data_IF_116590542545
#
_entry.id   IF_116590542545
#
_cell.length_a   1.000
_cell.length_b   1.000
_cell.length_c   1.000
_cell.angle_alpha   90.00
_cell.angle_beta   90.00
_cell.angle_gamma   90.00
#
_symmetry.space_group_name_H-M   'P 1'
#
loop_
_entity.id
_entity.type
_entity.pdbx_description
1 polymer ?
#
# COMPACT_ATOMS: atom_id res chain seq x y z
N UNK A 1 15.88 24.12 37.87
CA UNK A 1 15.13 24.77 35.99
C UNK A 1 15.48 23.12 35.35
N UNK A 2 14.12 22.56 35.41
CA UNK A 2 13.79 21.48 34.89
C UNK A 2 13.46 21.88 33.17
N UNK A 3 14.18 20.91 32.45
CA UNK A 3 14.71 20.76 31.02
C UNK A 3 13.87 20.95 30.62
N UNK A 4 13.27 21.74 29.85
CA UNK A 4 12.00 22.43 28.77
C UNK A 4 12.43 21.02 27.98
N UNK A 5 13.26 19.99 27.91
CA UNK A 5 13.22 19.14 26.69
C UNK A 5 12.31 17.68 27.42
N UNK A 6 12.20 17.43 28.60
CA UNK A 6 11.71 16.53 29.39
C UNK A 6 10.60 16.78 30.05
N UNK A 7 9.44 17.34 29.69
CA UNK A 7 8.00 17.41 30.21
C UNK A 7 7.04 17.65 29.02
N UNK A 8 5.97 17.63 29.36
CA UNK A 8 5.17 17.45 28.54
C UNK A 8 4.89 18.39 27.24
N UNK A 9 5.35 19.29 27.95
CA UNK A 9 5.68 20.26 26.76
C UNK A 9 6.64 19.88 25.44
N UNK A 10 7.67 18.82 26.15
CA UNK A 10 8.66 18.76 25.11
C UNK A 10 7.85 17.63 24.03
N UNK A 11 7.27 16.42 25.49
CA UNK A 11 6.02 15.53 24.75
C UNK A 11 5.79 16.01 23.55
N UNK A 12 4.77 16.98 23.60
CA UNK A 12 3.84 17.45 22.52
C UNK A 12 4.51 18.00 21.43
N UNK A 13 6.00 18.45 21.18
CA UNK A 13 6.69 19.48 20.47
C UNK A 13 7.31 17.90 20.05
N UNK A 14 7.29 16.86 20.06
CA UNK A 14 7.92 15.74 19.43
C UNK A 14 6.85 14.76 19.02
N UNK A 15 5.58 14.76 19.27
CA UNK A 15 4.46 14.29 18.76
C UNK A 15 3.98 15.44 17.61
N UNK A 16 3.88 16.36 17.46
CA UNK A 16 4.14 17.54 16.12
C UNK A 16 5.40 17.44 15.48
N UNK A 17 6.53 17.29 15.40
CA UNK A 17 7.20 16.87 14.94
C UNK A 17 7.92 15.71 14.24
N UNK A 18 7.15 14.54 15.01
CA UNK A 18 7.26 13.51 14.36
C UNK A 18 6.11 13.37 12.94
N UNK A 19 4.33 14.04 13.41
CA UNK A 19 3.59 14.19 12.56
C UNK A 19 4.07 15.00 11.35
N UNK A 20 4.46 15.91 11.55
CA UNK A 20 4.74 16.97 10.25
C UNK A 20 5.97 15.76 9.77
N UNK A 21 6.45 15.35 10.37
CA UNK A 21 7.48 14.23 9.26
C UNK A 21 6.39 13.56 8.90
N UNK A 22 5.79 12.49 9.38
CA UNK A 22 4.48 11.67 8.55
C UNK A 22 3.92 11.84 7.54
N UNK A 23 3.67 13.34 7.41
CA UNK A 23 2.61 14.00 6.36
C UNK A 23 3.80 13.97 5.07
N UNK A 24 5.14 14.58 5.50
CA UNK A 24 5.78 15.17 4.52
C UNK A 24 6.32 13.39 3.91
N UNK A 25 6.80 12.41 4.65
CA UNK A 25 6.81 11.27 4.22
C UNK A 25 5.52 10.54 3.10
N UNK A 26 4.30 10.80 3.78
CA UNK A 26 3.15 10.19 2.99
C UNK A 26 3.04 11.04 1.72
N UNK A 27 3.56 12.94 1.47
CA UNK A 27 3.57 13.35 0.25
C UNK A 27 4.20 12.67 -0.52
N UNK A 28 5.67 12.41 0.10
CA UNK A 28 6.86 11.56 -0.85
C UNK A 28 6.19 10.55 -1.11
N UNK A 29 5.55 9.71 -0.75
CA UNK A 29 5.20 8.20 -1.26
C UNK A 29 4.07 8.46 -2.03
N UNK A 30 3.34 9.35 -1.86
CA UNK A 30 2.01 9.48 -2.89
C UNK A 30 2.71 10.34 -4.11
N UNK A 31 3.87 10.99 -3.93
CA UNK A 31 4.20 11.46 -5.47
C UNK A 31 4.98 10.22 -6.30
N UNK A 32 5.97 10.02 -5.39
CA UNK A 32 6.62 8.10 -6.07
C UNK A 32 5.39 7.36 -6.92
N UNK A 33 4.68 7.38 -5.97
CA UNK A 33 3.97 6.57 -6.39
C UNK A 33 3.02 7.12 -7.66
N UNK A 34 3.27 8.23 -7.67
CA UNK A 34 1.96 8.56 -8.85
C UNK A 34 3.13 8.73 -10.59
N UNK A 35 4.40 8.91 -9.99
CA UNK A 35 5.42 9.85 -11.14
C UNK A 35 6.64 8.81 -11.15
N UNK A 36 6.68 7.96 -10.37
CA UNK A 36 8.28 7.20 -10.33
C UNK A 36 7.96 6.14 -11.38
N UNK A 37 8.76 6.13 -12.51
CA UNK A 37 8.60 4.99 -13.40
C UNK A 37 9.73 3.80 -13.56
N UNK A 38 9.38 2.33 -14.01
CA UNK A 38 10.39 1.56 -13.58
C UNK A 38 11.15 1.59 -14.94
N UNK A 39 12.48 1.17 -14.87
CA UNK A 39 13.33 0.67 -15.74
C UNK A 39 13.75 -0.61 -15.73
N UNK A 40 13.73 -1.54 -17.00
CA UNK A 40 13.90 -2.90 -17.22
C UNK A 40 14.86 -3.17 -18.72
N UNK A 41 15.67 -3.87 -18.29
CA UNK A 41 16.08 -4.34 -19.05
C UNK A 41 15.70 -5.58 -19.73
N UNK A 42 15.54 -5.87 -21.06
CA UNK A 42 14.69 -6.77 -22.39
C UNK A 42 12.73 -6.57 -22.04
N UNK A 43 12.37 -5.59 -22.04
CA UNK A 43 11.51 -5.49 -21.90
C UNK A 43 11.27 -4.15 -22.97
N UNK A 44 10.42 -4.72 -24.57
CA UNK A 44 9.81 -3.30 -25.06
C UNK A 44 9.41 -2.20 -24.71
N UNK A 45 10.18 -1.72 -25.28
CA UNK A 45 10.06 0.35 -25.34
C UNK A 45 8.19 0.57 -25.23
N UNK A 46 7.68 0.41 -26.46
CA UNK A 46 6.40 0.14 -26.42
C UNK A 46 5.50 -0.04 -25.32
N UNK A 47 5.99 -1.32 -25.11
CA UNK A 47 4.87 -1.86 -23.98
C UNK A 47 4.92 -1.46 -22.50
N UNK A 48 6.79 -1.02 -22.61
CA UNK A 48 6.99 -0.11 -21.22
C UNK A 48 6.24 1.48 -21.05
N UNK A 49 5.85 2.17 -22.25
CA UNK A 49 5.21 3.10 -22.54
C UNK A 49 4.37 2.45 -21.73
N UNK A 50 3.07 1.71 -22.12
CA UNK A 50 2.13 1.57 -21.63
C UNK A 50 1.84 1.29 -20.40
N UNK A 51 2.95 0.36 -19.72
CA UNK A 51 3.21 0.47 -18.41
C UNK A 51 3.49 1.54 -17.14
N UNK A 52 4.19 2.49 -18.18
CA UNK A 52 4.06 3.46 -17.33
C UNK A 52 3.08 4.49 -17.04
N UNK A 53 1.91 3.94 -17.81
CA UNK A 53 0.66 4.76 -17.57
C UNK A 53 0.05 4.44 -16.06
N UNK A 54 0.40 3.17 -15.48
CA UNK A 54 0.05 3.06 -14.04
C UNK A 54 1.25 3.24 -12.64
N UNK A 55 0.29 3.50 -11.87
CA UNK A 55 0.96 3.60 -10.78
C UNK A 55 2.30 3.05 -10.54
N UNK A 56 3.55 3.29 -9.68
CA UNK A 56 4.05 2.10 -9.45
C UNK A 56 3.85 0.87 -9.12
N UNK A 57 3.15 0.61 -7.65
CA UNK A 57 3.43 -0.54 -7.78
C UNK A 57 2.48 -1.60 -8.38
N UNK A 58 1.58 -1.18 -9.24
CA UNK A 58 0.95 -1.82 -10.28
C UNK A 58 2.04 -2.03 -11.59
N UNK A 59 2.71 -0.78 -11.53
CA UNK A 59 4.66 -1.18 -12.83
C UNK A 59 4.67 -1.96 -12.20
N UNK A 60 5.06 -2.07 -11.44
CA UNK A 60 5.91 -3.48 -10.39
C UNK A 60 5.29 -4.95 -10.89
N UNK A 61 4.20 -5.13 -10.57
CA UNK A 61 2.91 -6.10 -10.49
C UNK A 61 2.79 -6.66 -12.37
N UNK A 62 3.07 -5.73 -12.92
CA UNK A 62 3.03 -5.99 -14.74
C UNK A 62 4.16 -6.49 -14.89
N UNK A 63 5.45 -5.80 -14.87
CA UNK A 63 6.93 -5.79 -15.23
C UNK A 63 7.19 -7.22 -14.54
N UNK A 64 6.71 -7.90 -13.65
CA UNK A 64 7.03 -9.42 -12.78
C UNK A 64 6.16 -10.21 -13.50
N UNK A 65 5.31 -9.93 -14.54
CA UNK A 65 4.53 -11.12 -14.63
C UNK A 65 5.17 -11.20 -16.42
N UNK A 66 5.65 -9.92 -16.72
CA UNK A 66 6.28 -9.97 -18.27
C UNK A 66 7.96 -10.85 -17.71
N UNK A 67 8.66 -11.00 -16.69
CA UNK A 67 9.92 -11.79 -16.33
C UNK A 67 9.59 -13.12 -16.02
N UNK A 68 8.43 -13.37 -15.64
CA UNK A 68 7.64 -14.77 -15.36
C UNK A 68 7.57 -15.40 -16.05
N UNK A 69 7.36 -14.92 -17.36
CA UNK A 69 7.51 -15.29 -18.93
C UNK A 69 8.82 -16.29 -19.28
N UNK A 70 9.53 -15.56 -19.23
CA UNK A 70 10.84 -16.95 -19.09
C UNK A 70 11.44 -17.87 -18.25
N UNK A 71 10.74 -17.64 -16.97
CA UNK A 71 10.61 -18.99 -16.06
C UNK A 71 9.45 -19.88 -16.65
N UNK A 72 8.25 -19.65 -17.61
CA UNK A 72 7.60 -20.87 -18.23
C UNK A 72 8.23 -20.92 -19.13
N UNK A 73 8.96 -20.82 -19.75
CA UNK A 73 9.45 -21.06 -21.27
C UNK A 73 10.94 -21.92 -20.72
N UNK A 74 11.64 -21.73 -19.99
CA UNK A 74 12.69 -22.10 -19.21
C UNK A 74 12.05 -23.46 -18.39
N UNK A 75 11.04 -23.74 -17.96
CA UNK A 75 10.22 -24.56 -17.59
C UNK A 75 9.31 -25.54 -18.64
N UNK A 76 9.43 -25.52 -19.82
CA UNK A 76 8.90 -25.80 -21.24
C UNK A 76 7.58 -25.82 -21.32
N UNK A 77 6.87 -24.82 -20.47
CA UNK A 77 5.60 -24.59 -20.36
C UNK A 77 5.11 -24.35 -22.21
N UNK A 78 4.32 -24.86 -22.42
CA UNK A 78 3.65 -24.22 -23.66
C UNK A 78 2.74 -23.07 -23.70
N UNK A 79 2.97 -22.70 -25.19
CA UNK A 79 1.98 -21.39 -25.25
C UNK A 79 0.87 -21.46 -24.43
N UNK A 80 -0.50 -20.52 -24.26
CA UNK A 80 -1.34 -20.93 -23.29
C UNK A 80 -2.64 -20.64 -24.46
N UNK A 81 -2.25 -20.81 -25.61
CA UNK A 81 -3.46 -20.88 -26.80
C UNK A 81 -4.74 -19.82 -26.32
N UNK A 82 -4.38 -18.78 -25.64
CA UNK A 82 -5.56 -17.76 -25.65
C UNK A 82 -6.15 -16.90 -26.76
N UNK A 83 -7.14 -17.07 -26.83
CA UNK A 83 -7.66 -16.13 -28.40
C UNK A 83 -8.27 -15.00 -27.91
N UNK A 84 -8.34 -14.57 -26.61
CA UNK A 84 -9.35 -13.18 -26.21
C UNK A 84 -8.36 -12.89 -24.18
N UNK A 85 -8.77 -12.07 -23.76
CA UNK A 85 -7.47 -11.34 -22.61
C UNK A 85 -8.16 -12.07 -21.39
N UNK A 86 -9.17 -12.69 -21.38
CA UNK A 86 -9.60 -13.12 -20.14
C UNK A 86 -8.36 -14.35 -20.19
N UNK A 87 -8.18 -14.25 -18.54
CA UNK A 87 -7.40 -15.50 -18.73
C UNK A 87 -8.07 -16.06 -17.17
N UNK A 88 -8.07 -16.90 -16.97
CA UNK A 88 -8.32 -17.46 -15.62
C UNK A 88 -7.62 -17.94 -14.30
N UNK A 89 -6.42 -17.39 -14.42
CA UNK A 89 -5.38 -17.13 -13.68
C UNK A 89 -5.67 -16.64 -12.25
N UNK A 90 -4.67 -16.92 -10.98
CA UNK A 90 -5.31 -16.22 -10.23
C UNK A 90 -4.85 -14.80 -9.93
N UNK A 91 -3.66 -14.54 -10.86
CA UNK A 91 -3.33 -13.10 -10.93
C UNK A 91 -4.53 -12.10 -11.90
N UNK A 92 -4.99 -13.12 -12.93
CA UNK A 92 -5.53 -11.92 -13.71
C UNK A 92 -7.05 -11.60 -13.10
N UNK A 93 -7.52 -12.68 -12.09
CA UNK A 93 -8.76 -12.36 -12.15
C UNK A 93 -8.60 -11.57 -10.44
N UNK A 94 -7.19 -11.87 -9.72
CA UNK A 94 -7.17 -10.87 -8.35
C UNK A 94 -7.21 -9.67 -8.85
N UNK A 95 -6.21 -9.06 -9.90
CA UNK A 95 -5.81 -8.22 -10.21
C UNK A 95 -6.63 -6.77 -11.75
N UNK A 96 -7.29 -8.00 -12.16
CA UNK A 96 -7.99 -7.39 -13.68
C UNK A 96 -6.77 -7.00 -14.37
N UNK A 97 -5.33 -7.45 -14.55
CA UNK A 97 -4.03 -6.73 -14.85
C UNK A 97 -3.56 -7.71 -15.89
N UNK A 98 -3.02 -7.48 -16.92
CA UNK A 98 -2.11 -8.78 -17.68
C UNK A 98 -1.40 -9.39 -16.99
N UNK A 99 -1.17 -10.94 -17.47
CA UNK A 99 -0.64 -11.61 -16.90
C UNK A 99 0.28 -12.23 -17.72
N UNK A 100 1.32 -13.53 -16.93
CA UNK A 100 2.70 -13.91 -17.74
C UNK A 100 1.24 -14.67 -18.48
N UNK A 101 0.65 -15.51 -18.78
CA UNK A 101 -0.31 -16.33 -19.55
C UNK A 101 -0.23 -15.18 -21.20
N UNK A 102 -1.12 -13.70 -20.92
CA UNK A 102 -1.41 -12.95 -21.87
C UNK A 102 -0.29 -12.46 -22.52
N UNK A 103 1.06 -12.41 -21.69
CA UNK A 103 2.60 -11.92 -22.03
C UNK A 103 2.86 -12.59 -23.04
N UNK A 104 2.77 -14.20 -22.57
CA UNK A 104 3.18 -15.40 -23.48
C UNK A 104 3.28 -15.27 -24.56
N UNK A 105 1.59 -15.06 -24.61
CA UNK A 105 1.18 -14.99 -26.00
C UNK A 105 1.79 -13.69 -26.58
N UNK A 106 1.92 -12.59 -26.31
CA UNK A 106 1.75 -11.09 -26.31
C UNK A 106 3.24 -11.10 -27.23
N UNK A 107 4.47 -11.80 -26.61
CA UNK A 107 5.44 -12.00 -27.00
C UNK A 107 6.07 -12.76 -27.99
N UNK A 108 5.20 -14.24 -27.98
CA UNK A 108 5.75 -15.18 -28.82
C UNK A 108 4.88 -16.40 -28.97
N UNK A 109 3.01 -15.70 -29.04
CA UNK A 109 2.10 -16.37 -29.91
C UNK A 109 1.94 -15.85 -31.12
N UNK A 110 1.08 -15.99 -31.93
CA UNK A 110 0.75 -15.74 -33.33
C UNK A 110 0.42 -14.40 -33.21
N UNK A 111 -0.52 -14.11 -32.48
CA UNK A 111 -1.24 -12.63 -32.43
C UNK A 111 -0.77 -11.91 -30.79
N UNK A 112 -0.93 -10.72 -31.76
CA UNK A 112 -0.44 -9.29 -30.26
C UNK A 112 -1.77 -9.29 -29.96
N UNK A 113 -2.30 -9.94 -28.33
CA UNK A 113 -3.33 -9.18 -27.81
C UNK A 113 -3.17 -7.91 -26.99
N UNK A 114 -2.29 -7.47 -26.66
CA UNK A 114 -2.15 -6.02 -25.89
C UNK A 114 -2.08 -5.06 -27.51
N UNK A 115 -3.18 -4.41 -27.67
CA UNK A 115 -3.04 -3.61 -28.49
C UNK A 115 -3.35 -2.05 -27.15
N UNK A 116 -2.83 -0.98 -28.31
CA UNK A 116 -3.57 0.46 -27.04
C UNK A 116 -4.55 0.71 -26.95
N UNK A 117 -5.84 0.15 -27.13
CA UNK A 117 -6.94 0.34 -26.95
C UNK A 117 -7.40 -0.49 -25.55
N UNK A 118 -6.41 -1.97 -25.84
CA UNK A 118 -6.47 -2.88 -24.83
C UNK A 118 -6.04 -2.79 -23.94
N UNK A 119 -4.84 -1.63 -23.39
CA UNK A 119 -4.15 -0.78 -22.99
C UNK A 119 -4.71 0.19 -21.92
N UNK A 120 -5.46 0.99 -22.92
CA UNK A 120 -6.42 2.21 -22.45
C UNK A 120 -7.73 1.21 -21.43
N UNK A 121 -7.88 0.23 -21.82
CA UNK A 121 -8.60 -0.46 -21.04
C UNK A 121 -8.58 -0.99 -19.53
N UNK A 122 -7.45 -1.58 -19.84
CA UNK A 122 -6.76 -1.62 -18.20
C UNK A 122 -6.37 -0.68 -17.27
N UNK A 123 -6.25 0.82 -18.04
CA UNK A 123 -5.48 1.97 -17.31
C UNK A 123 -7.14 2.60 -16.67
N UNK A 124 -8.68 1.87 -17.62
CA UNK A 124 -9.45 3.06 -17.64
C UNK A 124 -10.28 2.06 -15.98
N UNK A 125 -10.28 0.77 -15.97
CA UNK A 125 -10.63 0.07 -15.67
C UNK A 125 -9.76 -0.03 -13.85
N UNK A 126 -8.76 0.43 -13.79
CA UNK A 126 -8.04 0.88 -12.55
C UNK A 126 -8.26 2.41 -12.41
N UNK A 127 -8.67 3.26 -13.27
CA UNK A 127 -9.05 4.84 -12.71
C UNK A 127 -9.74 4.92 -12.07
N UNK A 128 -11.02 4.03 -12.48
CA UNK A 128 -12.58 3.82 -12.07
C UNK A 128 -12.91 2.95 -10.17
N UNK A 129 -12.09 1.81 -10.35
CA UNK A 129 -12.24 0.87 -9.55
C UNK A 129 -11.03 1.10 -8.34
N UNK A 130 -9.80 1.85 -8.64
CA UNK A 130 -8.64 2.13 -7.71
C UNK A 130 -7.55 0.76 -6.92
N UNK A 131 -8.08 0.81 -5.87
CA UNK A 131 -7.31 -0.38 -5.11
C UNK A 131 -8.23 -1.36 -4.60
N UNK A 132 -9.89 -0.74 -4.65
CA UNK A 132 -11.22 -1.63 -4.33
C UNK A 132 -11.10 -2.98 -5.52
N UNK A 133 -10.56 -2.69 -6.65
CA UNK A 133 -10.60 -4.31 -7.48
C UNK A 133 -9.86 -5.46 -5.89
N UNK A 134 -8.71 -4.96 -5.23
CA UNK A 134 -8.37 -5.38 -4.27
C UNK A 134 -9.00 -6.20 -3.07
N UNK A 135 -9.84 -5.18 -2.40
CA UNK A 135 -10.70 -5.23 -1.09
C UNK A 135 -11.51 -6.51 -1.37
N UNK A 136 -12.40 -6.41 -2.39
CA UNK A 136 -13.69 -7.15 -2.77
C UNK A 136 -13.56 -8.50 -3.34
N UNK A 137 -12.62 -8.79 -4.05
CA UNK A 137 -12.59 -10.28 -4.22
C UNK A 137 -11.72 -11.15 -3.54
N UNK A 138 -12.31 -12.34 -3.04
CA UNK A 138 -12.15 -12.85 -2.43
C UNK A 138 -10.42 -14.03 -2.24
N UNK A 139 -9.84 -13.72 -1.12
CA UNK A 139 -8.80 -13.76 -1.06
C UNK A 139 -7.91 -15.09 -1.86
N UNK A 140 -7.61 -15.78 -2.71
CA UNK A 140 -6.76 -16.89 -2.39
C UNK A 140 -5.47 -16.60 -1.99
N UNK A 141 -4.78 -17.07 -0.92
CA UNK A 141 -3.04 -16.94 -0.10
C UNK A 141 -2.43 -17.29 -1.12
N UNK A 142 -1.72 -16.80 -1.30
CA UNK A 142 -0.43 -17.26 -1.83
C UNK A 142 1.06 -16.50 -1.25
N UNK A 143 1.55 -17.46 -0.99
CA UNK A 143 2.56 -17.22 0.56
C UNK A 143 3.87 -16.04 -0.07
N UNK A 144 3.44 -15.24 0.07
CA UNK A 144 4.93 -14.29 0.08
C UNK A 144 5.54 -14.23 1.57
N UNK A 145 5.72 -15.54 1.97
CA UNK A 145 5.49 -15.75 3.80
C UNK A 145 6.61 -14.57 4.35
N UNK A 146 7.62 -13.72 4.00
CA UNK A 146 8.15 -13.29 5.22
C UNK A 146 8.25 -11.77 5.49
N UNK A 147 7.32 -11.12 4.14
CA UNK A 147 7.46 -9.46 4.18
C UNK A 147 5.72 -9.26 5.30
N UNK A 148 4.75 -10.17 4.73
CA UNK A 148 3.46 -10.01 5.17
C UNK A 148 3.42 -10.39 6.47
N UNK A 149 3.99 -11.35 7.30
CA UNK A 149 3.47 -10.89 8.66
C UNK A 149 4.23 -10.37 9.70
N UNK A 150 5.21 -9.49 9.17
CA UNK A 150 5.84 -8.65 9.65
C UNK A 150 4.99 -7.19 9.72
N UNK A 151 4.44 -7.40 8.22
CA UNK A 151 3.67 -5.89 7.66
C UNK A 151 2.73 -5.68 8.65
N UNK A 152 2.13 -7.19 8.72
CA UNK A 152 0.45 -6.97 9.02
C UNK A 152 0.49 -7.08 10.30
N UNK A 153 1.64 -7.80 11.43
CA UNK A 153 1.61 -7.40 12.93
C UNK A 153 1.76 -5.88 12.86
N UNK A 154 2.88 -5.26 12.20
CA UNK A 154 3.24 -3.83 12.31
C UNK A 154 1.55 -2.82 12.55
N UNK A 155 0.74 -3.31 11.31
CA UNK A 155 -0.51 -2.87 10.98
C UNK A 155 -1.58 -3.10 11.91
N UNK A 156 -1.29 -4.04 12.17
CA UNK A 156 -2.53 -3.86 13.50
C UNK A 156 -1.64 -3.61 14.61
N UNK A 157 -0.97 -3.30 14.95
CA UNK A 157 -0.35 -2.59 16.05
C UNK A 157 -0.55 -1.21 16.03
N UNK A 158 -0.65 -0.82 15.11
CA UNK A 158 -0.74 0.92 14.07
C UNK A 158 -1.90 0.77 14.44
N UNK A 159 -3.08 0.23 13.98
CA UNK A 159 -4.32 0.02 14.19
C UNK A 159 -4.79 0.25 15.58
N UNK A 160 -4.80 -0.48 16.41
CA UNK A 160 -4.82 -0.86 17.67
C UNK A 160 -4.05 0.52 18.45
N UNK A 161 -3.27 0.97 18.02
CA UNK A 161 -2.27 2.50 18.79
C UNK A 161 -3.42 3.62 18.48
N UNK A 162 -3.90 3.73 16.90
CA UNK A 162 -4.78 4.70 16.64
C UNK A 162 -5.98 4.70 17.29
N UNK A 163 -6.84 3.74 17.24
CA UNK A 163 -7.95 3.40 18.12
C UNK A 163 -8.07 4.11 19.58
N UNK A 164 -6.95 3.51 19.99
CA UNK A 164 -6.21 3.93 21.52
C UNK A 164 -6.20 5.32 21.39
N UNK A 165 -5.86 5.86 20.55
CA UNK A 165 -5.48 7.52 20.26
C UNK A 165 -6.94 8.48 20.64
N UNK A 166 -7.66 8.04 19.45
CA UNK A 166 -9.00 8.18 19.31
C UNK A 166 -10.15 8.30 20.14
N UNK A 167 -10.06 7.03 21.16
CA UNK A 167 -11.26 6.64 22.08
C UNK A 167 -10.24 8.21 23.02
N UNK A 168 -9.28 8.45 23.49
CA UNK A 168 -8.70 8.86 24.33
C UNK A 168 -8.96 10.49 24.24
N UNK A 169 -8.67 11.01 22.83
CA UNK A 169 -9.03 12.03 22.82
C UNK A 169 -10.58 12.13 22.50
N UNK A 170 -11.94 11.55 22.18
CA UNK A 170 -13.09 11.92 22.52
C UNK A 170 -13.99 11.69 23.90
N UNK A 171 -13.07 11.35 24.50
CA UNK A 171 -13.06 11.21 26.29
C UNK A 171 -12.68 12.97 27.07
N UNK A 172 -11.65 13.44 26.65
CA UNK A 172 -10.97 14.63 26.35
C UNK A 172 -12.39 15.40 26.11
N UNK A 173 -12.55 15.55 24.99
CA UNK A 173 -13.65 16.58 24.04
C UNK A 173 -14.72 16.29 24.94
N UNK A 174 -14.91 15.30 25.43
CA UNK A 174 -16.34 15.03 26.64
C UNK A 174 -16.11 15.36 27.06
N UNK A 175 -15.00 15.37 28.45
CA UNK A 175 -14.98 16.53 29.48
C UNK A 175 -14.55 17.74 29.11
N UNK A 176 -14.26 18.44 28.20
CA UNK A 176 -13.87 19.57 27.70
C UNK A 176 -15.68 20.40 27.78
N UNK A 177 -16.39 19.66 26.74
CA UNK A 177 -18.17 20.04 26.08
C UNK A 177 -18.45 20.37 27.63
N UNK A 178 -18.18 19.48 28.64
CA UNK A 178 -19.21 18.89 29.91
C UNK A 178 -18.55 20.13 30.65
N UNK A 179 -17.45 20.86 30.48
CA UNK A 179 -17.09 22.24 31.29
C UNK A 179 -16.16 21.73 33.28
N UNK A 180 -16.51 20.55 33.16
CA UNK A 180 -15.81 20.22 34.54
C UNK A 180 -14.50 20.23 34.74
N UNK A 181 -13.68 21.05 35.16
CA UNK A 181 -12.22 20.96 35.90
C UNK A 181 -11.54 20.13 36.24
N UNK A 182 -12.77 19.73 37.34
CA UNK A 182 -12.03 18.57 38.79
C UNK A 182 -11.76 17.15 37.61
N UNK A 183 -13.06 16.94 36.73
CA UNK A 183 -12.60 15.58 35.64
C UNK A 183 -11.54 16.02 35.01
N UNK A 184 -11.43 17.42 34.05
CA UNK A 184 -10.34 17.58 33.52
C UNK A 184 -9.14 17.44 34.13
N UNK A 185 -8.84 17.65 35.35
CA UNK A 185 -7.30 17.53 35.89
C UNK A 185 -7.17 16.13 35.91
N UNK A 186 -8.21 15.27 37.09
CA UNK A 186 -8.20 13.79 37.09
C UNK A 186 -7.77 12.97 36.05
N UNK A 187 -8.60 13.27 34.84
CA UNK A 187 -8.21 12.62 33.20
C UNK A 187 -6.73 13.00 32.77
N UNK A 188 -6.44 14.29 32.89
CA UNK A 188 -4.91 14.48 32.51
C UNK A 188 -3.64 14.03 33.80
N UNK A 189 -4.23 13.53 35.26
CA UNK A 189 -3.35 13.10 36.00
C UNK A 189 -3.53 11.57 35.51
N UNK A 190 -4.15 10.89 35.30
CA UNK A 190 -4.29 9.35 34.72
C UNK A 190 -3.67 9.39 33.47
N UNK A 191 -4.13 10.31 32.56
CA UNK A 191 -3.25 10.13 30.90
C UNK A 191 -1.66 10.10 31.64
N UNK A 192 -1.26 11.13 32.38
CA UNK A 192 0.40 10.84 32.38
C UNK A 192 0.51 10.14 33.19
N UNK A 193 0.12 9.57 34.40
CA UNK A 193 0.56 8.85 34.47
C UNK A 193 0.50 6.90 34.07
N UNK A 194 -0.25 7.00 33.19
CA UNK A 194 -0.21 5.61 32.14
C UNK A 194 1.17 6.04 31.39
N UNK A 195 1.53 7.52 30.58
CA UNK A 195 2.43 7.63 29.99
C UNK A 195 3.42 7.88 30.37
N UNK A 196 3.73 8.21 31.44
CA UNK A 196 5.03 8.63 32.22
C UNK A 196 6.14 7.07 32.03
N UNK A 197 5.51 6.08 32.34
CA UNK A 197 6.27 5.11 32.10
C UNK A 197 6.76 4.90 30.79
N UNK A 198 6.46 4.91 30.25
CA UNK A 198 6.42 4.82 28.44
C UNK A 198 7.53 5.58 28.25
N UNK A 199 7.53 7.03 28.23
CA UNK A 199 8.21 8.02 28.04
C UNK A 199 9.83 8.12 28.81
N UNK A 200 9.44 7.44 30.34
CA UNK A 200 10.70 7.49 30.80
C UNK A 200 12.01 5.90 30.32
N UNK A 201 11.16 5.20 29.82
CA UNK A 201 11.95 4.10 29.27
C UNK A 201 12.76 4.59 27.66
N UNK A 202 14.28 4.89 28.05
CA UNK A 202 15.51 5.22 27.46
C UNK A 202 16.37 3.42 26.86
#
# INVERSE_FOLDING_TARGET
>A
MTSFQHGLIGACNKIIALDLKRRSDSDYVAFEFRVKKISVTGVDDDILKEIHKFPLPIQKLIVNEILFVNDRIEKGKELPGLTSLECHCTFFHKYMLPCKHIFHEQLYGPRKLLTIDVWNRFQQMFDESGFEIYEHRELVSFEIREIDEINKAAENRKLTVSELMERTRNEYWNIEENGNEKKKSEFMERLKTCLDPILKKK
#
